data_IF_445854783017
#
_entry.id   IF_445854783017
#
_cell.length_a   1.000
_cell.length_b   1.000
_cell.length_c   1.000
_cell.angle_alpha   90.00
_cell.angle_beta   90.00
_cell.angle_gamma   90.00
#
_symmetry.space_group_name_H-M   'P 1'
#
loop_
_entity.id
_entity.type
_entity.pdbx_description
1 polymer ?
#
# COMPACT_ATOMS: atom_id res chain seq x y z
N UNK A 1 -29.87 -39.54 -22.52
CA UNK A 1 -28.33 -39.08 -22.86
C UNK A 1 -27.90 -39.39 -21.49
N UNK A 2 -27.37 -40.12 -20.74
CA UNK A 2 -27.22 -39.66 -19.15
C UNK A 2 -25.70 -39.68 -19.48
N UNK A 3 -25.36 -38.06 -18.80
CA UNK A 3 -24.23 -37.73 -18.49
C UNK A 3 -23.28 -38.38 -17.65
N UNK A 4 -22.35 -39.00 -18.41
CA UNK A 4 -21.19 -39.33 -17.42
C UNK A 4 -20.87 -38.91 -16.01
N UNK A 5 -20.51 -39.45 -15.00
CA UNK A 5 -20.24 -38.97 -13.60
C UNK A 5 -19.25 -37.81 -13.61
N UNK A 6 -17.90 -38.35 -14.49
CA UNK A 6 -17.26 -37.64 -14.63
C UNK A 6 -17.00 -36.36 -15.08
N UNK A 7 -17.87 -36.37 -16.38
CA UNK A 7 -18.66 -35.19 -16.84
C UNK A 7 -19.32 -33.95 -15.49
N UNK A 8 -20.46 -34.48 -15.05
CA UNK A 8 -20.76 -34.03 -14.18
C UNK A 8 -20.09 -33.48 -12.65
N UNK A 9 -18.55 -34.13 -12.74
CA UNK A 9 -17.96 -33.57 -11.64
C UNK A 9 -17.06 -33.11 -12.20
N UNK A 10 -17.14 -32.87 -13.45
CA UNK A 10 -16.13 -31.70 -14.10
C UNK A 10 -16.79 -30.26 -13.80
N UNK A 11 -18.14 -30.31 -14.67
CA UNK A 11 -18.92 -29.27 -13.97
C UNK A 11 -19.40 -28.38 -13.07
N UNK A 12 -18.92 -29.17 -12.09
CA UNK A 12 -19.33 -28.67 -10.96
C UNK A 12 -18.12 -28.56 -9.83
N UNK A 13 -16.85 -28.75 -10.20
CA UNK A 13 -15.33 -28.40 -10.12
C UNK A 13 -15.26 -26.82 -10.47
N UNK A 14 -15.35 -26.83 -12.25
CA UNK A 14 -15.20 -25.33 -12.98
C UNK A 14 -15.62 -24.21 -11.74
N UNK A 15 -17.26 -23.70 -11.66
CA UNK A 15 -17.32 -22.63 -11.10
C UNK A 15 -16.98 -22.89 -9.57
N UNK A 16 -16.75 -24.01 -8.67
CA UNK A 16 -15.83 -23.93 -7.41
C UNK A 16 -14.16 -23.41 -7.55
N UNK A 17 -13.84 -23.79 -8.13
CA UNK A 17 -12.49 -23.44 -8.39
C UNK A 17 -12.69 -21.86 -8.94
N UNK A 18 -13.27 -21.13 -9.41
CA UNK A 18 -13.50 -19.94 -10.34
C UNK A 18 -13.98 -19.15 -8.98
N UNK A 19 -15.05 -19.35 -8.47
CA UNK A 19 -14.92 -19.01 -6.88
C UNK A 19 -14.21 -18.58 -5.67
N UNK A 20 -13.21 -19.68 -5.81
CA UNK A 20 -12.24 -19.67 -5.03
C UNK A 20 -10.99 -18.86 -5.15
N UNK A 21 -10.35 -18.42 -6.47
CA UNK A 21 -9.36 -17.81 -7.04
C UNK A 21 -10.13 -16.37 -6.90
N UNK A 22 -11.44 -16.18 -7.18
CA UNK A 22 -11.96 -14.62 -7.23
C UNK A 22 -12.44 -14.30 -5.77
N UNK A 23 -12.83 -15.07 -4.71
CA UNK A 23 -13.22 -14.46 -3.29
C UNK A 23 -12.24 -15.21 -2.33
N UNK A 24 -11.07 -15.89 -2.52
CA UNK A 24 -10.01 -16.07 -1.57
C UNK A 24 -8.51 -15.53 -1.61
N UNK A 25 -8.26 -15.35 -3.06
CA UNK A 25 -6.66 -15.33 -3.86
C UNK A 25 -5.85 -15.80 -4.24
N UNK A 26 -4.81 -15.17 -4.33
CA UNK A 26 -3.90 -16.01 -5.56
C UNK A 26 -2.47 -15.65 -5.68
N UNK A 27 -1.74 -16.50 -6.29
CA UNK A 27 -0.40 -16.17 -6.10
C UNK A 27 -0.27 -15.33 -6.96
N UNK A 28 0.94 -14.28 -7.11
CA UNK A 28 1.50 -13.43 -8.24
C UNK A 28 3.07 -13.44 -7.69
N UNK A 29 3.56 -13.45 -8.93
CA UNK A 29 5.19 -12.80 -8.83
C UNK A 29 5.71 -11.59 -8.56
N UNK A 30 6.24 -10.99 -7.35
CA UNK A 30 6.92 -9.82 -7.16
C UNK A 30 7.96 -8.88 -8.39
N UNK A 31 7.45 -8.03 -8.95
CA UNK A 31 8.31 -7.55 -9.85
C UNK A 31 9.01 -6.30 -9.42
N UNK A 32 10.42 -5.96 -9.56
CA UNK A 32 10.91 -4.51 -9.21
C UNK A 32 11.42 -4.96 -7.67
N UNK A 33 12.01 -3.77 -7.37
CA UNK A 33 12.97 -3.72 -5.98
C UNK A 33 12.15 -2.53 -5.07
N UNK A 34 10.89 -2.24 -5.41
CA UNK A 34 10.70 -1.17 -4.51
C UNK A 34 10.15 -1.31 -3.11
N UNK A 35 9.97 -2.73 -2.96
CA UNK A 35 9.07 -3.00 -1.85
C UNK A 35 10.72 -4.29 -0.90
N UNK A 36 12.05 -3.59 -1.43
CA UNK A 36 13.18 -4.42 -0.62
C UNK A 36 13.02 -3.54 1.19
N UNK A 37 13.39 -4.26 1.80
CA UNK A 37 14.14 -5.44 2.09
C UNK A 37 13.36 -6.10 2.01
N UNK A 38 11.99 -6.01 2.08
CA UNK A 38 11.20 -6.97 2.54
C UNK A 38 10.43 -8.01 1.48
N UNK A 39 10.42 -7.40 0.27
CA UNK A 39 10.25 -8.40 -0.88
C UNK A 39 11.56 -8.19 -1.93
N UNK A 40 12.06 -9.26 -2.46
CA UNK A 40 13.36 -9.39 -2.98
C UNK A 40 14.55 -8.95 -2.96
N UNK A 41 15.01 -9.35 -2.05
CA UNK A 41 16.01 -8.57 -1.29
C UNK A 41 17.40 -8.45 -1.93
N UNK A 42 17.27 -9.50 -2.47
CA UNK A 42 18.67 -9.53 -3.49
C UNK A 42 19.02 -9.22 -4.62
N UNK A 43 18.40 -8.13 -4.96
CA UNK A 43 18.49 -7.00 -6.22
C UNK A 43 17.39 -7.41 -7.11
N UNK A 44 16.64 -8.94 -7.47
CA UNK A 44 15.89 -9.43 -8.19
C UNK A 44 16.78 -10.76 -8.99
N UNK A 45 17.51 -11.39 -8.71
CA UNK A 45 18.52 -12.61 -8.46
C UNK A 45 17.56 -13.59 -8.12
N UNK A 46 16.70 -13.71 -7.16
CA UNK A 46 15.70 -14.64 -6.77
C UNK A 46 14.24 -13.93 -6.63
N UNK A 47 13.09 -14.10 -7.16
CA UNK A 47 11.66 -13.20 -7.27
C UNK A 47 11.20 -13.99 -6.50
N UNK A 48 10.49 -12.81 -6.00
CA UNK A 48 9.12 -13.90 -4.67
C UNK A 48 8.03 -13.67 -5.27
N UNK A 49 7.22 -15.04 -4.97
CA UNK A 49 6.08 -15.02 -5.33
C UNK A 49 5.32 -14.77 -3.98
N UNK A 50 4.11 -14.10 -3.93
CA UNK A 50 3.40 -14.00 -3.17
C UNK A 50 1.87 -13.79 -2.66
N UNK A 51 1.57 -14.68 -1.39
CA UNK A 51 -0.31 -15.35 -1.82
C UNK A 51 -0.98 -13.77 -1.70
N UNK A 52 -1.66 -13.24 -2.48
CA UNK A 52 -2.92 -11.71 -2.66
C UNK A 52 -3.84 -12.45 -1.78
N UNK A 53 -4.08 -12.43 -0.86
CA UNK A 53 -5.94 -12.78 -0.13
C UNK A 53 -6.86 -11.25 -0.61
N UNK A 54 -7.63 -11.85 -1.51
CA UNK A 54 -8.87 -10.92 -2.11
C UNK A 54 -9.78 -10.72 -0.72
N UNK A 55 -9.97 -12.03 0.23
CA UNK A 55 -11.26 -12.11 1.23
C UNK A 55 -10.47 -10.73 2.60
N UNK A 56 -9.05 -10.67 2.53
CA UNK A 56 -8.72 -9.19 3.38
C UNK A 56 -9.04 -8.24 3.08
N UNK A 57 -9.10 -7.51 2.04
CA UNK A 57 -9.47 -6.72 1.23
C UNK A 57 -11.27 -6.25 1.05
N UNK A 58 -11.94 -7.33 1.40
CA UNK A 58 -13.28 -7.39 0.86
C UNK A 58 -13.98 -6.07 1.30
N UNK A 59 -14.18 -5.85 2.93
CA UNK A 59 -14.67 -4.94 3.58
C UNK A 59 -13.71 -3.63 3.71
N UNK A 60 -12.76 -3.29 2.66
CA UNK A 60 -11.95 -2.30 2.87
C UNK A 60 -11.17 -2.05 3.78
N UNK A 61 -10.93 -3.35 4.65
CA UNK A 61 -10.51 -3.04 6.16
C UNK A 61 -8.91 -3.67 5.95
N UNK A 62 -8.20 -2.13 5.37
CA UNK A 62 -6.73 -2.17 5.19
C UNK A 62 -6.41 -1.58 6.31
N UNK A 63 -5.23 -1.76 7.58
CA UNK A 63 -4.12 -1.51 8.09
C UNK A 63 -3.04 -0.92 7.75
N UNK A 64 -2.92 0.12 8.55
CA UNK A 64 -1.30 0.52 8.44
C UNK A 64 -0.15 -0.44 8.68
N UNK A 65 1.06 -0.53 7.88
CA UNK A 65 1.49 -1.40 7.38
C UNK A 65 1.59 -2.98 7.03
N UNK A 66 0.09 -2.85 6.37
CA UNK A 66 -0.23 -3.69 5.76
C UNK A 66 0.42 -4.02 4.13
N UNK A 67 0.99 -4.81 3.80
CA UNK A 67 1.63 -4.57 1.91
C UNK A 67 0.09 -5.40 1.47
N UNK A 68 -0.05 -4.35 -0.13
CA UNK A 68 -1.21 -4.13 0.03
C UNK A 68 -0.92 -4.48 -2.04
N UNK A 69 -1.55 -4.98 -2.74
CA UNK A 69 -1.56 -5.03 -4.12
C UNK A 69 -2.86 -3.86 -4.62
N UNK A 70 -2.87 -3.15 -5.48
CA UNK A 70 -3.21 -2.15 -5.79
C UNK A 70 -3.32 -1.56 -7.20
N UNK A 71 -4.34 -1.49 -8.36
CA UNK A 71 -4.09 -0.80 -9.59
C UNK A 71 -3.61 0.89 -9.32
N UNK A 72 -2.23 0.64 -10.40
CA UNK A 72 -1.58 2.01 -10.68
C UNK A 72 -2.62 3.45 -10.72
N UNK A 73 -2.38 4.59 -10.06
CA UNK A 73 -3.04 5.49 -10.43
C UNK A 73 -2.97 6.29 -11.58
N UNK A 74 -1.46 6.03 -11.97
CA UNK A 74 -0.20 6.38 -13.30
C UNK A 74 -1.15 5.69 -14.49
N UNK A 75 -0.97 4.48 -14.36
CA UNK A 75 -1.35 3.12 -15.46
C UNK A 75 -2.39 2.56 -14.66
N UNK A 76 -3.81 2.40 -15.29
CA UNK A 76 -4.47 1.54 -15.08
C UNK A 76 -4.25 -0.02 -15.20
N UNK A 77 -3.18 0.17 -16.39
CA UNK A 77 -2.99 -1.21 -16.52
C UNK A 77 -2.15 -2.72 -16.12
N UNK A 78 -1.43 -1.79 -14.97
CA UNK A 78 -0.63 -2.43 -14.26
C UNK A 78 -0.96 -2.08 -12.65
N UNK A 79 -0.53 -3.77 -12.13
CA UNK A 79 -0.85 -3.67 -10.57
C UNK A 79 0.39 -3.73 -9.72
N UNK A 80 0.36 -2.56 -8.57
CA UNK A 80 1.55 -2.83 -8.24
C UNK A 80 1.27 -2.56 -6.66
N UNK A 81 2.59 -3.12 -5.79
CA UNK A 81 2.63 -3.56 -4.48
C UNK A 81 3.58 -2.67 -3.59
N UNK A 82 2.58 -2.06 -2.51
CA UNK A 82 3.14 -1.29 -2.09
C UNK A 82 2.40 -1.21 -0.18
N UNK A 83 3.23 -0.40 0.56
CA UNK A 83 3.33 -0.56 1.86
C UNK A 83 2.00 0.64 2.87
N UNK A 84 1.18 0.08 3.22
CA UNK A 84 -0.17 1.19 3.93
C UNK A 84 0.82 2.00 4.57
N UNK A 85 0.94 3.23 4.61
CA UNK A 85 1.76 4.27 6.08
C UNK A 85 1.14 4.90 6.74
N UNK A 86 -0.29 5.78 5.79
CA UNK A 86 -1.13 5.95 6.42
C UNK A 86 -2.45 5.71 6.37
N UNK A 87 -3.55 6.06 6.77
CA UNK A 87 -5.61 5.59 6.38
C UNK A 87 -5.77 7.56 6.16
N UNK A 88 -6.78 6.99 6.34
CA UNK A 88 -8.00 8.05 6.43
C UNK A 88 -7.90 9.18 7.56
N UNK A 89 -7.70 10.86 7.26
CA UNK A 89 -7.64 11.27 8.68
C UNK A 89 -5.86 11.33 9.21
N UNK A 90 -5.13 10.73 8.91
CA UNK A 90 -3.89 10.42 9.30
C UNK A 90 -3.17 12.11 8.18
N UNK A 91 -2.27 12.46 9.03
CA UNK A 91 -1.33 13.40 8.67
C UNK A 91 0.37 12.74 8.29
N UNK A 92 0.75 12.56 7.25
CA UNK A 92 2.10 12.23 6.40
C UNK A 92 2.96 13.44 6.37
N UNK A 93 4.12 13.30 6.49
CA UNK A 93 5.38 13.89 6.20
C UNK A 93 5.69 13.18 5.27
N UNK A 94 5.44 13.97 3.61
CA UNK A 94 5.94 13.27 2.76
C UNK A 94 7.62 13.37 1.91
N UNK A 95 7.81 12.87 1.49
CA UNK A 95 9.19 12.41 0.90
C UNK A 95 9.63 12.64 -0.40
N UNK A 96 9.09 14.74 -0.54
CA UNK A 96 9.21 15.02 -2.08
C UNK A 96 8.11 14.89 -2.76
N UNK A 97 6.72 14.81 -2.52
CA UNK A 97 5.93 15.31 -2.71
C UNK A 97 5.53 16.46 -2.63
N UNK A 98 4.44 17.27 -3.67
CA UNK A 98 4.01 18.57 -3.54
C UNK A 98 3.56 19.51 -2.28
N UNK A 99 3.16 18.95 -1.37
CA UNK A 99 3.37 19.31 0.23
C UNK A 99 3.97 18.66 0.85
N UNK A 100 4.61 19.43 2.01
CA UNK A 100 5.51 18.60 2.97
C UNK A 100 4.97 17.77 4.07
N UNK A 101 3.23 18.08 4.21
CA UNK A 101 2.34 17.32 5.05
C UNK A 101 0.98 17.14 4.05
N UNK A 102 0.63 15.71 4.08
CA UNK A 102 -0.77 15.69 3.65
C UNK A 102 -1.56 14.94 4.53
N UNK A 103 -3.17 15.75 4.81
CA UNK A 103 -4.15 15.07 4.91
C UNK A 103 -4.42 14.07 4.68
N UNK A 104 -4.30 12.76 4.62
CA UNK A 104 -5.15 11.76 3.90
C UNK A 104 -6.24 11.53 3.87
N UNK A 105 -7.15 11.94 3.01
CA UNK A 105 -8.77 12.29 2.52
C UNK A 105 -9.40 10.47 2.95
N UNK A 106 -10.60 11.40 3.31
CA UNK A 106 -11.76 9.62 3.35
C UNK A 106 -11.61 8.81 2.12
N UNK A 107 -12.01 7.56 2.45
CA UNK A 107 -11.99 6.53 1.65
C UNK A 107 -9.89 6.39 0.97
N UNK A 108 -9.32 6.98 1.39
CA UNK A 108 -7.96 7.03 1.05
C UNK A 108 -7.06 6.48 2.13
N UNK A 109 -5.83 6.15 1.46
CA UNK A 109 -4.34 5.56 2.21
C UNK A 109 -3.77 6.29 1.43
N UNK A 110 -2.43 6.51 2.48
CA UNK A 110 -1.35 6.83 1.64
C UNK A 110 -0.28 5.28 1.62
N UNK A 111 0.59 5.42 0.56
CA UNK A 111 0.84 3.64 0.27
C UNK A 111 2.20 4.67 -0.12
N UNK A 112 3.59 3.47 0.57
CA UNK A 112 4.56 3.97 0.32
C UNK A 112 5.63 2.36 0.03
N UNK A 113 6.06 2.53 -1.15
CA UNK A 113 7.52 1.54 -1.01
C UNK A 113 8.92 1.36 0.39
N UNK A 114 9.21 0.45 0.35
CA UNK A 114 9.52 -0.39 1.65
C UNK A 114 11.45 0.19 1.41
N UNK A 115 11.78 0.52 -0.22
CA UNK A 115 12.52 0.89 -0.88
C UNK A 115 12.26 2.75 -1.03
N UNK A 116 13.30 3.64 -0.23
CA UNK A 116 12.72 5.04 -0.28
C UNK A 116 12.87 5.41 -1.25
N UNK A 117 14.20 5.14 -2.16
CA UNK A 117 14.93 5.88 -3.48
C UNK A 117 13.95 5.34 -4.86
N UNK A 118 13.79 4.57 -4.26
CA UNK A 118 13.15 3.70 -6.46
C UNK A 118 12.13 3.20 -5.83
N UNK A 119 10.64 3.62 -5.29
CA UNK A 119 9.35 3.41 -5.61
C UNK A 119 8.77 4.79 -6.07
N UNK A 120 7.85 4.28 -7.27
CA UNK A 120 6.92 5.29 -7.56
C UNK A 120 5.36 4.80 -6.85
N UNK A 121 5.31 5.70 -5.76
CA UNK A 121 4.20 5.20 -4.60
C UNK A 121 4.17 7.05 -4.60
N UNK A 122 2.53 7.07 -3.27
CA UNK A 122 2.47 8.13 -2.81
C UNK A 122 2.92 9.71 -2.88
N UNK A 123 4.06 9.60 -2.64
CA UNK A 123 5.52 10.23 -2.42
C UNK A 123 5.28 10.91 -4.21
N UNK A 124 4.86 10.40 -5.31
CA UNK A 124 4.97 10.52 -6.92
C UNK A 124 3.36 10.65 -7.30
N UNK A 125 2.34 10.42 -6.76
CA UNK A 125 0.64 10.06 -7.24
C UNK A 125 -0.09 10.78 -6.14
N UNK A 126 0.29 10.95 -4.83
CA UNK A 126 -0.88 11.35 -4.06
C UNK A 126 -1.59 10.43 -2.83
N UNK A 127 -2.34 10.34 -2.38
CA UNK A 127 -3.50 9.86 -1.59
C UNK A 127 -4.21 8.77 -2.82
N UNK A 128 -3.96 7.19 -2.63
CA UNK A 128 -4.87 6.49 -3.59
C UNK A 128 -6.35 6.03 -2.66
N UNK A 129 -7.06 6.04 -3.63
CA UNK A 129 -8.31 5.64 -3.19
C UNK A 129 -8.52 4.29 -3.03
N UNK A 130 -9.15 3.91 -1.77
CA UNK A 130 -8.81 2.21 -1.62
C UNK A 130 -9.80 1.55 -2.32
N UNK A 131 -10.99 2.07 -3.03
CA UNK A 131 -11.70 0.98 -4.05
C UNK A 131 -10.13 0.68 -5.57
N UNK A 132 -9.14 1.32 -5.64
CA UNK A 132 -8.38 1.07 -6.19
C UNK A 132 -7.40 -0.35 -5.18
N UNK A 133 -7.67 -1.01 -4.55
CA UNK A 133 -7.01 -1.76 -3.53
C UNK A 133 -7.78 -3.40 -4.26
N UNK A 134 -6.65 -3.97 -4.32
CA UNK A 134 -7.44 -5.41 -5.07
C UNK A 134 -7.17 -6.51 -3.96
N UNK A 135 -6.35 -6.45 -2.99
CA UNK A 135 -5.40 -7.47 -2.45
C UNK A 135 -4.63 -7.33 -1.25
N UNK A 136 -4.73 -8.20 0.10
CA UNK A 136 -3.44 -7.79 0.85
C UNK A 136 -2.29 -9.27 0.59
N UNK A 137 -1.29 -8.67 0.39
CA UNK A 137 -0.08 -9.67 0.35
C UNK A 137 0.01 -10.22 2.03
N UNK A 138 0.01 -11.53 2.27
CA UNK A 138 0.13 -11.95 3.44
C UNK A 138 1.12 -12.87 3.69
N UNK A 139 1.70 -13.21 2.84
CA UNK A 139 2.86 -14.31 3.11
C UNK A 139 3.90 -14.56 1.28
N UNK A 140 5.06 -14.41 1.67
CA UNK A 140 5.79 -15.24 0.69
C UNK A 140 5.57 -16.87 0.44
N UNK A 141 5.68 -16.99 -0.85
CA UNK A 141 5.02 -18.92 -0.75
C UNK A 141 5.72 -19.31 -1.63
N UNK A 142 7.31 -18.45 -2.46
CA UNK A 142 8.59 -18.88 -3.15
C UNK A 142 9.11 -17.83 -3.06
N UNK A 143 10.54 -17.83 -2.98
CA UNK A 143 11.54 -19.35 -2.60
C UNK A 143 10.88 -20.51 -1.61
N UNK A 144 11.20 -21.44 -0.95
CA UNK A 144 10.58 -22.15 -0.08
C UNK A 144 11.71 -21.38 1.04
N UNK A 145 13.02 -21.13 0.58
CA UNK A 145 13.95 -20.87 1.68
C UNK A 145 14.03 -19.01 2.44
N UNK A 146 12.76 -18.75 1.36
CA UNK A 146 11.61 -17.42 1.76
C UNK A 146 10.64 -17.10 2.26
N UNK A 147 10.30 -18.83 2.83
CA UNK A 147 8.58 -18.55 3.35
C UNK A 147 8.70 -17.98 4.55
N UNK A 148 7.68 -17.06 4.41
CA UNK A 148 7.35 -16.29 6.10
C UNK A 148 6.29 -15.86 5.46
N UNK A 149 5.49 -15.23 6.69
CA UNK A 149 4.34 -14.57 6.64
C UNK A 149 4.84 -12.74 6.74
N UNK A 150 3.94 -12.05 6.12
CA UNK A 150 4.31 -10.56 5.92
C UNK A 150 3.35 -9.84 7.06
N UNK A 151 4.33 -9.43 7.99
CA UNK A 151 3.49 -8.57 9.17
C UNK A 151 3.03 -7.30 8.93
N UNK A 152 2.13 -6.66 8.84
CA UNK A 152 1.83 -5.54 9.53
C UNK A 152 2.60 -4.94 9.97
N UNK A 153 4.00 -3.79 9.15
CA UNK A 153 4.58 -3.33 10.33
C UNK A 153 5.11 -1.96 9.24
N UNK A 154 5.13 -1.09 10.00
CA UNK A 154 5.28 0.91 9.70
C UNK A 154 6.55 0.88 10.08
N UNK A 155 7.41 1.47 9.13
CA UNK A 155 9.01 1.66 9.43
C UNK A 155 9.03 2.85 10.61
N UNK A 156 9.48 2.56 11.62
CA UNK A 156 9.29 3.60 12.66
C UNK A 156 9.57 5.37 12.11
N UNK A 157 10.33 5.64 11.24
CA UNK A 157 10.48 6.91 10.34
C UNK A 157 9.69 6.88 9.57
N UNK A 158 8.36 6.95 9.48
CA UNK A 158 7.21 6.33 8.54
C UNK A 158 5.62 6.97 9.39
N UNK A 159 5.76 6.84 10.42
CA UNK A 159 4.61 6.63 11.36
C UNK A 159 3.78 8.15 11.09
N UNK A 160 2.65 8.12 10.70
CA UNK A 160 1.76 9.51 10.90
C UNK A 160 2.03 10.37 11.96
N UNK A 161 2.30 11.43 11.82
CA UNK A 161 2.77 12.85 12.57
C UNK A 161 1.10 13.27 13.15
N UNK A 162 1.14 12.92 14.88
CA UNK A 162 0.01 13.07 15.65
C UNK A 162 -0.43 14.60 15.46
N UNK A 163 -1.38 14.75 15.89
CA UNK A 163 -2.27 16.38 15.58
C UNK A 163 -1.65 17.28 16.29
N UNK A 164 -0.89 16.73 17.65
CA UNK A 164 -0.12 17.65 18.57
C UNK A 164 0.96 18.45 18.16
N UNK A 165 2.01 17.56 17.29
CA UNK A 165 2.76 17.65 16.62
C UNK A 165 2.86 18.92 15.30
N UNK A 166 1.24 18.79 14.85
CA UNK A 166 1.63 19.46 13.27
C UNK A 166 0.55 21.21 13.86
N UNK A 167 -0.18 21.17 15.05
CA UNK A 167 -0.34 22.41 15.34
C UNK A 167 0.60 23.08 16.03
N UNK A 168 1.83 22.29 16.83
CA UNK A 168 2.97 23.19 16.93
C UNK A 168 3.66 23.68 15.85
N UNK A 169 4.12 22.80 14.39
CA UNK A 169 4.93 23.55 13.49
C UNK A 169 3.75 24.34 12.96
N UNK A 170 2.79 24.79 12.87
CA UNK A 170 1.81 25.38 12.30
C UNK A 170 2.20 26.56 13.10
N UNK A 171 1.51 26.60 14.20
CA UNK A 171 1.66 27.96 15.18
C UNK A 171 3.02 28.85 15.17
N UNK A 172 4.74 27.91 15.54
CA UNK A 172 5.42 28.47 14.79
C UNK A 172 6.34 29.06 13.87
N UNK A 173 5.41 28.63 12.19
CA UNK A 173 5.22 29.17 11.10
C UNK A 173 4.74 30.37 11.31
N UNK A 174 3.51 30.42 11.63
CA UNK A 174 2.50 31.41 11.24
C UNK A 174 3.45 32.91 12.49
N UNK A 175 3.62 32.66 13.71
CA UNK A 175 4.88 33.35 14.86
C UNK A 175 5.69 34.04 14.07
N UNK A 176 6.43 33.26 13.04
CA UNK A 176 7.47 33.88 12.79
C UNK A 176 7.33 34.73 11.59
N UNK A 177 6.48 34.37 10.79
CA UNK A 177 5.95 35.10 9.75
C UNK A 177 5.18 36.83 9.85
N UNK A 178 4.18 36.01 11.14
CA UNK A 178 3.74 37.52 11.89
C UNK A 178 4.96 38.53 12.60
N UNK A 179 6.04 37.92 13.35
CA UNK A 179 6.93 39.05 14.31
C UNK A 179 7.72 39.56 12.71
N UNK A 180 8.30 39.17 11.32
CA UNK A 180 8.91 39.73 10.29
C UNK A 180 7.81 40.48 9.68
N UNK A 181 6.71 40.48 9.71
CA UNK A 181 5.55 41.41 9.03
C UNK A 181 5.76 43.17 10.03
N UNK A 182 5.76 42.51 11.33
CA UNK A 182 5.51 43.48 12.03
C UNK A 182 7.00 44.58 12.25
N UNK A 183 8.01 43.82 11.93
CA UNK A 183 9.43 44.72 12.21
C UNK A 183 9.33 45.03 10.77
N UNK A 184 9.05 44.95 9.81
CA UNK A 184 8.82 45.42 8.61
C UNK A 184 7.23 46.99 8.79
N UNK A 185 7.02 47.15 9.44
CA UNK A 185 6.01 48.09 9.48
C UNK A 185 6.01 49.49 10.82
N UNK A 186 7.31 48.83 11.59
CA UNK A 186 7.75 49.85 12.26
C UNK A 186 9.01 50.89 11.82
N UNK A 187 9.10 50.67 10.84
CA UNK A 187 10.41 51.59 10.09
C UNK A 187 9.21 52.08 9.08
#
# INVERSE_FOLDING_TARGET
>A
MRVPLFVKSLLLSVPVGVTFFDCVGYVARVEGISMQPALNPDGGTVTDYVFLSRWAVRNMEVERGDVISLISPKDPGQKIIKRVVGLQGDVISTLGYKQQFVKVPEGHCWVEGDHTGNSLDSNTFGPVSLGLVTARATSVVWPPSRWQSLKSHVPKTRHPISKAKVTGAATGATNQTLQAQERLRGE
#
